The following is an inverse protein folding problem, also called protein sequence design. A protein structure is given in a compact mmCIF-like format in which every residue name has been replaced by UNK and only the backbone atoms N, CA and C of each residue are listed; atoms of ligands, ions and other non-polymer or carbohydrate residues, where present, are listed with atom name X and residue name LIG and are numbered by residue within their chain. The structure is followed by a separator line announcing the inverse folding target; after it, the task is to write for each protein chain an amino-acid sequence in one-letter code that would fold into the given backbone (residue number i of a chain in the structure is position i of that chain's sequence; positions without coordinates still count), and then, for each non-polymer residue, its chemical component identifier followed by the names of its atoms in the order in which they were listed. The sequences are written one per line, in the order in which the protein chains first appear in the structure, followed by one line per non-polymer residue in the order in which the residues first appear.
data_IF_068085447881
#
_entry.id   IF_068085447881
#
_cell.length_a   1.000
_cell.length_b   1.000
_cell.length_c   1.000
_cell.angle_alpha   90.00
_cell.angle_beta   90.00
_cell.angle_gamma   90.00
#
_symmetry.space_group_name_H-M   'P 1'
#
loop_
_entity.id
_entity.type
_entity.pdbx_description
1 polymer ?
#
# COMPACT_ATOMS: atom_id res chain seq x y z
N UNK A 1 32.35 -36.66 21.97
CA UNK A 1 33.09 -35.57 22.23
C UNK A 1 32.56 -34.00 21.38
N UNK A 2 31.53 -33.75 21.30
CA UNK A 2 31.44 -32.33 20.82
C UNK A 2 32.38 -30.86 21.34
N UNK A 3 33.19 -30.30 21.05
CA UNK A 3 33.99 -29.16 21.22
C UNK A 3 34.11 -28.17 20.02
N UNK A 4 33.31 -28.43 18.84
CA UNK A 4 33.83 -27.14 18.19
C UNK A 4 32.67 -26.23 18.12
N UNK A 5 31.19 -26.59 18.52
CA UNK A 5 30.36 -25.00 18.84
C UNK A 5 30.97 -23.95 19.35
N UNK A 6 31.99 -24.12 20.51
CA UNK A 6 31.95 -22.93 21.21
C UNK A 6 33.20 -22.28 21.16
N UNK A 7 34.01 -22.93 20.43
CA UNK A 7 34.97 -22.25 19.55
C UNK A 7 34.91 -21.51 18.64
N UNK A 8 33.85 -21.54 17.52
CA UNK A 8 33.47 -21.37 16.34
C UNK A 8 32.64 -19.75 16.69
N UNK A 9 31.85 -20.09 18.02
CA UNK A 9 30.76 -18.72 18.35
C UNK A 9 31.96 -17.88 18.97
N UNK A 10 33.19 -17.89 20.05
CA UNK A 10 33.90 -17.69 20.52
C UNK A 10 35.01 -17.07 19.68
N UNK A 11 34.85 -17.14 18.03
CA UNK A 11 35.88 -16.53 17.00
C UNK A 11 35.13 -15.69 16.58
N UNK A 12 33.81 -15.95 16.26
CA UNK A 12 32.53 -14.73 15.79
C UNK A 12 32.21 -13.53 16.49
N UNK A 13 32.28 -14.10 18.04
CA UNK A 13 32.37 -12.76 19.06
C UNK A 13 33.58 -11.69 19.33
N UNK A 14 34.44 -12.57 18.96
CA UNK A 14 35.71 -11.70 18.73
C UNK A 14 36.09 -10.73 17.54
N UNK A 15 35.53 -11.49 16.30
CA UNK A 15 35.67 -10.43 15.57
C UNK A 15 34.73 -9.47 14.92
N UNK A 16 33.49 -9.74 15.62
CA UNK A 16 32.18 -8.56 15.99
C UNK A 16 32.79 -7.34 16.74
N UNK A 17 33.44 -7.97 17.75
CA UNK A 17 33.81 -7.13 19.00
C UNK A 17 35.16 -6.45 17.92
N UNK A 18 35.79 -6.65 17.42
CA UNK A 18 37.15 -6.11 16.86
C UNK A 18 36.57 -4.89 15.38
N UNK A 19 35.47 -5.37 15.00
CA UNK A 19 34.79 -4.64 13.92
C UNK A 19 33.95 -3.62 14.82
N UNK A 20 33.37 -3.45 15.96
CA UNK A 20 32.78 -2.62 16.46
C UNK A 20 33.67 -1.60 16.85
N UNK A 21 35.15 -2.19 17.56
CA UNK A 21 36.33 -1.07 18.00
C UNK A 21 37.01 -0.50 16.88
N UNK A 22 37.09 -0.94 15.67
CA UNK A 22 37.48 -0.20 14.38
C UNK A 22 36.52 0.87 13.91
N UNK A 23 35.16 0.50 14.11
CA UNK A 23 34.30 1.92 13.81
C UNK A 23 33.71 2.91 14.75
N UNK A 24 33.89 2.44 16.28
CA UNK A 24 34.20 3.36 17.45
C UNK A 24 35.28 4.21 16.69
N UNK A 25 36.63 3.52 16.24
CA UNK A 25 38.19 4.85 16.32
C UNK A 25 37.57 5.20 14.95
N UNK A 26 37.55 5.00 14.27
CA UNK A 26 36.61 5.85 12.76
C UNK A 26 36.00 6.75 13.07
N UNK A 27 34.77 6.64 14.12
CA UNK A 27 34.02 7.90 14.41
C UNK A 27 34.87 8.76 14.90
N UNK A 28 35.09 8.27 16.39
CA UNK A 28 36.64 9.49 16.52
C UNK A 28 37.39 10.12 16.08
N UNK A 29 37.75 9.64 14.97
CA UNK A 29 38.40 10.20 14.01
C UNK A 29 37.54 10.99 13.16
N UNK A 30 36.40 11.10 12.75
CA UNK A 30 35.78 11.92 12.00
C UNK A 30 35.00 12.84 12.69
N UNK A 31 34.98 12.38 14.12
CA UNK A 31 35.00 13.66 15.17
C UNK A 31 35.74 14.62 15.44
N UNK A 32 37.25 14.22 15.70
CA UNK A 32 38.74 14.79 15.59
C UNK A 32 38.35 15.80 14.35
N UNK A 33 37.95 15.19 13.01
CA UNK A 33 38.32 16.15 12.15
C UNK A 33 37.08 16.90 12.05
N UNK A 34 36.40 17.42 12.99
CA UNK A 34 35.14 18.28 12.43
C UNK A 34 35.20 19.60 13.72
N UNK A 35 36.73 18.89 14.58
CA UNK A 35 36.79 20.09 15.62
C UNK A 35 38.01 21.19 15.25
N UNK A 36 37.52 22.03 14.66
CA UNK A 36 38.74 23.03 13.70
C UNK A 36 40.09 23.02 15.53
N UNK A 37 40.86 23.25 14.84
CA UNK A 37 42.33 23.56 15.94
C UNK A 37 41.47 25.04 16.54
N UNK A 38 41.88 25.23 17.58
CA UNK A 38 42.73 26.22 18.27
C UNK A 38 43.27 27.23 17.69
N UNK A 39 42.62 28.65 16.96
CA UNK A 39 43.50 29.79 17.25
C UNK A 39 43.61 30.44 18.05
N UNK A 40 44.62 31.73 17.77
CA UNK A 40 44.63 32.18 19.24
C UNK A 40 43.96 33.26 19.55
N UNK A 41 43.63 33.30 20.60
CA UNK A 41 42.62 34.20 21.35
C UNK A 41 43.26 35.97 21.00
N UNK A 42 43.02 36.62 20.31
CA UNK A 42 42.55 37.62 20.15
C UNK A 42 41.92 38.30 18.88
N UNK A 43 40.55 38.29 19.28
CA UNK A 43 39.34 39.77 18.30
C UNK A 43 37.86 38.80 18.49
N UNK A 44 37.71 38.56 20.14
CA UNK A 44 36.51 37.97 20.25
C UNK A 44 35.36 38.91 20.71
N UNK A 45 35.39 40.35 20.05
CA UNK A 45 34.07 40.79 20.63
C UNK A 45 33.18 41.14 19.44
N UNK A 46 33.46 41.17 18.05
CA UNK A 46 33.06 41.52 16.94
C UNK A 46 32.64 39.99 16.13
N UNK A 47 33.02 39.00 16.25
CA UNK A 47 31.96 37.97 15.80
C UNK A 47 31.23 37.37 16.62
N UNK A 48 30.67 37.64 17.76
CA UNK A 48 29.17 37.23 18.75
C UNK A 48 28.38 37.77 18.38
N UNK A 49 28.32 38.37 17.65
CA UNK A 49 26.97 39.32 16.93
C UNK A 49 26.31 38.24 15.67
N UNK A 50 27.60 37.83 15.10
CA UNK A 50 27.37 37.44 13.31
C UNK A 50 26.66 35.94 13.10
N UNK A 51 27.51 35.09 14.80
CA UNK A 51 26.93 33.90 14.71
C UNK A 51 25.85 33.46 15.24
N UNK A 52 25.02 34.60 16.09
CA UNK A 52 23.95 34.40 16.71
C UNK A 52 22.57 34.56 15.37
N UNK A 53 23.42 35.65 14.22
CA UNK A 53 22.19 35.67 12.64
C UNK A 53 22.46 34.50 12.20
N UNK A 54 23.48 34.21 12.36
CA UNK A 54 23.48 32.75 10.80
C UNK A 54 22.89 31.29 11.42
N UNK A 55 22.55 31.74 13.32
CA UNK A 55 21.83 29.68 13.59
C UNK A 55 19.92 30.03 13.18
N UNK A 56 19.84 31.46 13.02
CA UNK A 56 18.30 31.36 12.86
C UNK A 56 18.21 31.66 11.55
N UNK A 57 19.17 31.40 10.49
CA UNK A 57 18.34 31.32 9.46
C UNK A 57 18.16 29.94 8.31
N UNK A 58 18.76 29.35 8.79
CA UNK A 58 18.52 27.36 8.42
C UNK A 58 16.77 27.55 8.09
N UNK A 59 15.82 27.78 9.19
CA UNK A 59 14.94 27.73 8.69
C UNK A 59 14.03 28.31 7.74
N UNK A 60 14.87 29.62 7.59
CA UNK A 60 14.31 30.52 6.72
C UNK A 60 15.28 30.23 5.37
N UNK A 61 16.24 29.51 4.74
CA UNK A 61 16.54 28.95 3.87
C UNK A 61 16.17 27.49 3.09
N UNK A 62 15.20 26.75 4.45
CA UNK A 62 14.50 26.09 4.24
C UNK A 62 13.41 26.45 3.88
N UNK A 63 12.56 27.30 4.05
CA UNK A 63 11.41 27.74 3.74
C UNK A 63 11.71 28.61 2.30
N UNK A 64 12.28 28.96 2.28
CA UNK A 64 12.57 29.70 1.19
C UNK A 64 12.98 28.68 -0.10
N UNK A 65 13.41 27.37 0.05
CA UNK A 65 13.75 26.50 -0.87
C UNK A 65 12.18 25.21 -1.16
N UNK A 66 11.31 25.80 -0.05
CA UNK A 66 9.91 24.89 -0.35
C UNK A 66 8.90 25.92 -1.47
N UNK A 67 9.37 27.40 -1.31
CA UNK A 67 8.21 28.50 -2.04
C UNK A 67 8.21 28.10 -3.30
N UNK A 68 9.16 27.18 -4.17
CA UNK A 68 8.63 27.02 -5.49
C UNK A 68 8.36 26.07 -5.84
N UNK A 69 8.31 24.88 -4.89
CA UNK A 69 7.79 23.73 -5.03
C UNK A 69 5.88 23.89 -4.58
N UNK A 70 5.78 24.75 -3.43
CA UNK A 70 4.06 24.95 -3.68
C UNK A 70 3.65 25.73 -4.49
N UNK A 71 4.52 26.75 -5.01
CA UNK A 71 4.38 27.43 -6.06
C UNK A 71 3.82 26.81 -7.22
N UNK A 72 4.36 25.50 -7.46
CA UNK A 72 3.95 24.71 -8.49
C UNK A 72 3.06 23.77 -8.34
N UNK A 73 2.76 23.81 -6.85
CA UNK A 73 1.46 22.52 -6.20
C UNK A 73 0.26 23.35 -6.68
N UNK A 74 0.30 24.77 -6.23
CA UNK A 74 -0.73 25.89 -6.44
C UNK A 74 -1.42 25.77 -8.24
N UNK A 75 -0.10 25.89 -8.45
CA UNK A 75 -0.25 26.17 -10.15
C UNK A 75 -1.11 25.07 -10.90
N UNK A 76 -0.62 23.49 -10.40
CA UNK A 76 -1.25 22.42 -10.45
C UNK A 76 -3.33 22.30 -9.69
N UNK A 77 -3.41 22.91 -9.05
CA UNK A 77 -4.67 23.15 -8.93
C UNK A 77 -5.60 23.92 -9.47
N UNK A 78 -4.81 25.69 -9.92
CA UNK A 78 -5.29 26.26 -10.87
C UNK A 78 -5.71 25.62 -11.94
N UNK A 79 -4.82 24.96 -12.88
CA UNK A 79 -5.23 24.16 -13.77
C UNK A 79 -6.46 23.38 -13.80
N UNK A 80 -6.37 22.68 -13.02
CA UNK A 80 -7.78 21.86 -12.53
C UNK A 80 -9.27 22.67 -12.25
N UNK A 81 -8.92 23.62 -11.58
CA UNK A 81 -9.77 24.36 -11.45
C UNK A 81 -10.00 25.07 -12.87
N UNK A 82 -9.13 25.44 -13.46
CA UNK A 82 -9.87 25.93 -14.79
C UNK A 82 -10.34 24.73 -15.69
N UNK A 83 -10.14 23.59 -15.84
CA UNK A 83 -10.51 22.30 -16.50
C UNK A 83 -11.98 22.39 -16.07
N UNK A 84 -12.15 22.40 -15.08
CA UNK A 84 -13.78 22.41 -14.65
C UNK A 84 -14.56 23.64 -14.52
N UNK A 85 -13.89 24.70 -14.64
CA UNK A 85 -14.45 25.93 -15.30
C UNK A 85 -14.80 25.94 -16.67
N UNK A 86 -13.89 25.62 -17.66
CA UNK A 86 -14.33 25.33 -19.10
C UNK A 86 -15.58 23.97 -19.34
N UNK A 87 -15.72 23.28 -18.30
CA UNK A 87 -16.75 22.17 -18.45
C UNK A 87 -17.66 22.76 -17.76
N UNK A 88 -18.05 22.94 -16.75
CA UNK A 88 -19.14 23.82 -16.05
C UNK A 88 -19.50 25.16 -17.18
N UNK A 89 -18.71 25.69 -18.02
CA UNK A 89 -19.64 27.02 -19.23
C UNK A 89 -19.70 26.05 -20.10
N UNK A 90 -19.85 24.51 -20.50
CA UNK A 90 -20.50 24.05 -21.52
C UNK A 90 -19.20 24.33 -22.59
N UNK A 91 -18.73 24.90 -22.60
CA UNK A 91 -17.07 24.89 -23.53
C UNK A 91 -16.18 23.57 -23.92
N UNK A 92 -16.45 22.62 -23.26
CA UNK A 92 -16.24 21.04 -23.13
C UNK A 92 -17.24 20.45 -22.73
N UNK A 93 -17.91 19.16 -23.60
CA UNK A 93 -18.69 17.69 -23.47
C UNK A 93 -17.91 17.41 -22.17
N UNK A 94 -18.71 16.96 -20.84
CA UNK A 94 -18.58 16.71 -19.94
C UNK A 94 -17.53 15.57 -19.89
N UNK A 95 -18.13 14.37 -20.28
CA UNK A 95 -17.23 13.54 -20.68
C UNK A 95 -15.05 13.58 -20.87
N UNK A 96 -15.08 14.63 -21.61
CA UNK A 96 -13.95 15.40 -22.82
C UNK A 96 -13.13 15.91 -21.19
N UNK A 97 -14.01 16.49 -20.59
CA UNK A 97 -13.46 17.40 -18.92
C UNK A 97 -13.06 16.67 -18.43
N UNK A 98 -13.74 15.52 -18.08
CA UNK A 98 -13.17 14.56 -16.86
C UNK A 98 -12.06 13.52 -17.62
N UNK A 99 -12.09 13.18 -18.68
CA UNK A 99 -10.66 12.41 -19.46
C UNK A 99 -9.64 13.76 -19.49
N UNK A 100 -9.79 14.18 -20.19
CA UNK A 100 -8.51 15.61 -19.32
C UNK A 100 -7.96 16.20 -18.22
N UNK A 101 -8.81 15.97 -16.92
CA UNK A 101 -8.39 15.63 -15.79
C UNK A 101 -7.58 14.66 -15.39
N UNK A 102 -8.24 13.63 -15.57
CA UNK A 102 -7.70 12.54 -14.93
C UNK A 102 -5.93 12.22 -15.99
N UNK A 103 -6.16 12.79 -17.62
CA UNK A 103 -4.78 13.04 -17.96
C UNK A 103 -3.89 13.72 -17.18
N UNK A 104 -4.59 14.77 -16.95
CA UNK A 104 -3.64 15.91 -15.94
C UNK A 104 -3.20 15.72 -14.79
N UNK A 105 -4.28 15.17 -14.32
CA UNK A 105 -3.65 14.55 -12.68
C UNK A 105 -2.14 13.23 -12.90
N UNK A 106 -2.56 12.65 -13.95
CA UNK A 106 -1.28 11.22 -14.51
C UNK A 106 -0.61 12.20 -15.08
N UNK A 107 -0.05 13.36 -15.73
CA UNK A 107 0.35 14.27 -15.75
C UNK A 107 1.77 14.56 -14.75
N UNK A 108 0.69 14.90 -13.41
CA UNK A 108 1.44 15.04 -12.54
C UNK A 108 2.39 13.98 -11.68
N UNK A 109 1.75 13.01 -11.98
CA UNK A 109 2.35 11.65 -10.79
C UNK A 109 3.51 11.61 -12.05
N UNK A 110 3.17 11.42 -13.83
CA UNK A 110 4.73 10.95 -14.30
C UNK A 110 5.62 12.44 -14.07
N UNK A 111 5.59 13.57 -13.42
CA UNK A 111 6.23 14.35 -13.08
C UNK A 111 7.17 13.93 -11.81
N UNK A 112 6.08 13.63 -11.00
CA UNK A 112 6.88 13.07 -9.79
C UNK A 112 7.80 11.47 -10.13
N UNK A 113 7.91 10.72 -10.92
CA UNK A 113 8.23 10.17 -11.22
C UNK A 113 10.12 10.91 -12.13
N UNK A 114 9.44 12.01 -12.39
CA UNK A 114 10.59 12.73 -13.26
C UNK A 114 12.04 13.04 -11.92
N UNK A 115 11.49 13.31 -10.69
CA UNK A 115 12.25 13.73 -9.72
C UNK A 115 13.31 12.92 -9.24
N UNK A 116 14.44 13.27 -9.13
CA UNK A 116 15.41 12.26 -8.48
C UNK A 116 15.26 12.45 -7.15
N UNK A 117 15.53 10.67 -6.56
CA UNK A 117 15.45 9.81 -5.84
C UNK A 117 15.92 10.74 -4.40
N UNK A 118 16.44 11.47 -4.37
CA UNK A 118 16.95 12.87 -3.52
C UNK A 118 16.23 13.21 -2.89
N UNK A 119 15.39 13.86 -4.03
CA UNK A 119 13.93 14.94 -3.93
C UNK A 119 12.45 14.51 -2.90
N UNK A 120 12.71 13.60 -2.19
CA UNK A 120 11.32 12.93 -1.59
C UNK A 120 10.42 13.68 -1.52
N UNK A 121 10.41 14.80 -0.88
CA UNK A 121 10.09 15.89 -0.79
C UNK A 121 8.87 16.52 -2.01
N UNK A 122 10.28 17.14 -2.95
CA UNK A 122 9.17 17.22 -4.27
C UNK A 122 8.50 16.36 -4.92
N UNK A 123 8.55 14.75 -4.94
CA UNK A 123 7.95 13.81 -4.98
C UNK A 123 6.60 13.32 -4.10
N UNK A 124 6.65 13.70 -3.40
CA UNK A 124 5.45 13.82 -2.43
C UNK A 124 4.66 14.86 -2.58
N UNK A 125 5.03 16.19 -2.95
CA UNK A 125 4.34 17.29 -3.34
C UNK A 125 3.39 17.17 -4.60
N UNK A 126 4.54 16.20 -5.96
CA UNK A 126 3.42 16.35 -6.73
C UNK A 126 2.57 14.86 -6.78
N UNK A 127 2.99 13.58 -6.12
CA UNK A 127 1.71 13.16 -6.07
C UNK A 127 0.83 13.67 -5.30
N UNK A 128 0.88 14.13 -4.58
CA UNK A 128 -0.43 14.45 -3.57
C UNK A 128 -1.13 15.71 -4.50
N UNK A 129 -0.26 16.54 -5.54
CA UNK A 129 -1.20 17.37 -6.23
C UNK A 129 -1.85 17.02 -7.10
N UNK A 130 -1.11 15.55 -7.58
CA UNK A 130 -2.15 14.33 -8.27
C UNK A 130 -3.52 13.96 -7.93
N UNK A 131 -3.22 13.47 -6.79
CA UNK A 131 -4.26 13.10 -5.77
C UNK A 131 -5.26 13.82 -5.54
N UNK A 132 -4.82 15.28 -5.26
CA UNK A 132 -5.92 16.09 -4.51
C UNK A 132 -7.13 16.80 -6.21
N UNK A 133 -6.30 16.34 -7.51
CA UNK A 133 -6.77 16.76 -8.69
C UNK A 133 -8.00 15.59 -8.75
N UNK A 134 -7.55 14.17 -8.58
CA UNK A 134 -8.01 13.06 -8.97
C UNK A 134 -9.17 12.89 -8.23
N UNK A 135 -8.86 13.06 -6.87
CA UNK A 135 -9.67 12.54 -6.16
C UNK A 135 -11.42 13.38 -6.09
N UNK A 136 -11.47 14.62 -5.97
CA UNK A 136 -12.47 15.39 -6.12
C UNK A 136 -12.94 15.13 -7.68
N UNK A 137 -12.97 15.05 -8.70
CA UNK A 137 -12.94 15.25 -9.86
C UNK A 137 -13.87 14.14 -9.96
N UNK A 138 -12.91 12.31 -9.90
CA UNK A 138 -13.43 11.31 -9.52
C UNK A 138 -14.75 11.63 -8.58
N UNK A 139 -14.89 11.81 -7.52
CA UNK A 139 -16.38 12.14 -6.68
C UNK A 139 -17.29 12.81 -7.45
N UNK A 140 -16.91 14.26 -8.02
CA UNK A 140 -18.07 14.73 -8.83
C UNK A 140 -18.48 14.26 -10.00
N UNK A 141 -17.92 13.58 -11.23
CA UNK A 141 -18.17 12.83 -12.31
C UNK A 141 -19.03 11.87 -11.64
N UNK A 142 -18.66 11.12 -10.76
CA UNK A 142 -19.39 9.97 -10.31
C UNK A 142 -20.64 9.80 -9.74
N UNK A 143 -20.53 10.85 -8.16
CA UNK A 143 -21.77 11.44 -7.36
C UNK A 143 -22.46 12.57 -7.89
N UNK A 144 -22.26 13.54 -8.28
CA UNK A 144 -22.46 14.97 -8.43
C UNK A 144 -23.27 14.75 -9.80
N UNK A 145 -22.82 14.90 -11.15
CA UNK A 145 -22.57 14.76 -12.37
C UNK A 145 -22.94 13.28 -12.82
N UNK A 146 -23.10 12.31 -12.42
CA UNK A 146 -23.10 10.12 -12.68
C UNK A 146 -22.89 10.49 -13.88
N UNK A 147 -21.67 11.15 -14.63
CA UNK A 147 -21.41 10.82 -15.78
C UNK A 147 -20.51 9.40 -15.88
N UNK A 148 -19.71 9.41 -14.98
CA UNK A 148 -19.00 7.50 -15.25
C UNK A 148 -19.62 6.83 -13.93
N UNK A 149 -19.53 5.66 -13.93
CA UNK A 149 -20.07 4.53 -13.04
C UNK A 149 -18.50 4.47 -11.92
N UNK A 150 -19.48 3.94 -10.63
CA UNK A 150 -18.40 3.49 -9.54
C UNK A 150 -17.27 2.68 -10.05
N UNK A 151 -17.68 1.66 -11.04
CA UNK A 151 -16.89 0.83 -11.57
C UNK A 151 -15.67 1.56 -12.47
N UNK A 152 -15.76 2.44 -13.61
CA UNK A 152 -15.09 3.35 -14.22
C UNK A 152 -14.37 4.15 -13.27
N UNK A 153 -15.14 4.95 -12.28
CA UNK A 153 -13.89 5.07 -10.93
C UNK A 153 -13.19 4.30 -10.37
N UNK A 154 -13.60 3.76 -9.95
CA UNK A 154 -12.95 2.57 -9.36
C UNK A 154 -11.45 2.27 -10.06
N UNK A 155 -12.05 1.73 -11.25
CA UNK A 155 -11.05 1.40 -12.46
C UNK A 155 -9.69 2.72 -12.59
N UNK A 156 -10.13 3.73 -12.62
CA UNK A 156 -9.44 4.92 -12.89
C UNK A 156 -8.36 5.19 -11.35
N UNK A 157 -8.85 4.92 -10.35
CA UNK A 157 -8.16 4.89 -8.89
C UNK A 157 -7.34 3.76 -8.80
N UNK A 158 -7.53 2.14 -9.51
CA UNK A 158 -6.74 1.15 -9.64
C UNK A 158 -5.42 1.63 -10.01
N UNK A 159 -5.62 2.02 -11.43
CA UNK A 159 -4.86 2.45 -12.73
C UNK A 159 -3.45 3.04 -11.74
N UNK A 160 -4.13 4.67 -11.13
CA UNK A 160 -3.63 5.78 -10.46
C UNK A 160 -2.66 4.82 -9.28
N UNK A 161 -3.36 3.88 -8.96
CA UNK A 161 -2.35 3.56 -7.38
C UNK A 161 -1.29 2.71 -8.17
N UNK A 162 -1.52 1.64 -8.86
CA UNK A 162 -0.52 0.75 -9.53
C UNK A 162 0.55 1.81 -10.82
N UNK A 163 -0.26 3.17 -11.01
CA UNK A 163 1.13 3.90 -11.13
C UNK A 163 1.82 4.20 -10.33
N UNK A 164 1.49 4.58 -8.94
CA UNK A 164 1.96 5.21 -8.16
C UNK A 164 3.15 4.26 -8.11
N UNK A 165 2.91 2.73 -7.46
CA UNK A 165 3.60 1.73 -7.04
C UNK A 165 5.02 1.73 -8.25
N UNK A 166 4.43 1.60 -9.81
CA UNK A 166 5.43 1.50 -10.53
C UNK A 166 6.80 2.72 -10.48
N UNK A 167 5.88 3.54 -10.28
CA UNK A 167 6.69 4.93 -10.03
C UNK A 167 7.55 4.31 -8.90
N UNK A 168 7.30 4.45 -7.86
CA UNK A 168 8.00 4.08 -6.65
C UNK A 168 9.52 3.07 -6.67
N UNK A 169 9.06 1.72 -7.14
CA UNK A 169 9.52 0.98 -7.85
C UNK A 169 10.90 1.26 -8.39
N UNK A 170 10.69 1.66 -9.84
CA UNK A 170 11.72 2.55 -10.68
C UNK A 170 12.51 3.26 -9.97
N UNK A 171 12.15 4.05 -8.96
CA UNK A 171 13.04 5.60 -8.37
C UNK A 171 13.07 5.14 -7.36
N UNK A 172 12.81 4.17 -6.36
CA UNK A 172 12.96 3.87 -4.65
C UNK A 172 12.07 5.22 -4.03
N UNK A 173 10.68 5.65 -4.44
CA UNK A 173 10.07 6.34 -4.33
C UNK A 173 9.08 5.95 -3.31
N UNK A 174 9.35 5.37 -2.03
CA UNK A 174 8.08 5.04 -1.80
C UNK A 174 6.67 6.08 -0.82
N UNK A 175 6.91 7.77 -0.91
CA UNK A 175 6.31 7.89 -0.61
C UNK A 175 5.18 8.47 -1.78
N UNK A 176 6.05 8.20 -2.68
CA UNK A 176 5.00 8.39 -4.12
C UNK A 176 3.83 7.00 -4.30
N UNK A 177 4.25 6.09 -3.58
CA UNK A 177 3.01 4.61 -3.74
C UNK A 177 2.11 4.99 -2.54
N UNK A 178 2.99 5.30 -1.34
CA UNK A 178 1.86 5.69 -0.40
C UNK A 178 0.96 6.48 -0.52
N UNK A 179 1.35 7.72 -0.87
CA UNK A 179 0.29 8.69 -1.86
C UNK A 179 -0.98 8.46 -2.57
N UNK A 180 -0.20 7.55 -3.22
CA UNK A 180 -1.22 7.26 -4.31
C UNK A 180 -2.25 6.08 -4.20
N UNK A 181 -1.76 5.19 -3.13
CA UNK A 181 -2.54 4.02 -2.15
C UNK A 181 -3.65 4.41 -1.27
N UNK A 182 -3.26 5.53 -0.41
CA UNK A 182 -4.14 5.94 0.24
C UNK A 182 -5.21 6.83 -0.14
N UNK A 183 -4.67 7.64 -1.46
CA UNK A 183 -5.58 8.85 -2.29
C UNK A 183 -7.05 7.51 -2.60
N UNK A 184 -6.49 6.40 -3.17
CA UNK A 184 -7.39 5.15 -4.29
C UNK A 184 -8.27 4.58 -2.60
N UNK A 185 -7.61 4.50 -2.09
CA UNK A 185 -8.46 3.32 -0.81
C UNK A 185 -8.96 4.43 0.14
N UNK A 186 -9.21 5.75 0.21
CA UNK A 186 -9.68 7.14 0.58
C UNK A 186 -11.12 7.56 -0.31
N UNK A 187 -10.76 7.90 -1.25
CA UNK A 187 -11.42 7.98 -2.56
C UNK A 187 -12.43 6.85 -2.86
N UNK A 188 -12.24 5.63 -2.82
CA UNK A 188 -12.63 4.38 -3.13
C UNK A 188 -13.99 4.16 -1.71
N UNK A 189 -13.36 4.79 -0.81
CA UNK A 189 -14.58 4.48 0.83
C UNK A 189 -15.36 5.60 0.35
N UNK A 190 -14.94 6.64 -0.02
CA UNK A 190 -15.76 8.18 -0.54
C UNK A 190 -16.69 7.96 -1.11
N UNK A 191 -16.27 7.23 -2.27
CA UNK A 191 -17.16 6.55 -3.42
C UNK A 191 -18.31 5.41 -3.37
N UNK A 192 -18.09 4.61 -2.07
CA UNK A 192 -18.78 3.70 -1.29
C UNK A 192 -20.14 4.28 -1.12
N UNK A 193 -19.73 4.99 0.06
CA UNK A 193 -20.57 6.53 0.67
C UNK A 193 -21.54 6.67 0.04
N UNK A 194 -21.08 7.62 -1.48
CA UNK A 194 -21.59 8.16 -1.93
C UNK A 194 -22.80 7.89 -3.14
N UNK A 195 -22.45 6.21 -3.63
CA UNK A 195 -22.82 6.16 -5.05
C UNK A 195 -23.61 4.60 -4.30
N UNK A 196 -23.23 4.05 -2.92
CA UNK A 196 -23.83 2.62 -2.35
C UNK A 196 -23.68 1.44 -3.35
N UNK A 197 -23.14 1.53 -4.40
CA UNK A 197 -22.43 0.93 -5.41
C UNK A 197 -21.16 0.01 -4.83
N UNK A 198 -21.68 -1.36 -3.98
CA UNK A 198 -20.50 -1.57 -3.33
C UNK A 198 -19.77 -2.77 -3.80
N UNK A 199 -20.34 -3.57 -5.02
CA UNK A 199 -19.49 -4.46 -5.63
C UNK A 199 -18.29 -4.04 -6.21
N UNK A 200 -18.48 -2.89 -7.46
CA UNK A 200 -17.78 -2.52 -8.18
C UNK A 200 -16.39 -1.93 -7.23
N UNK A 201 -16.29 -1.02 -6.21
CA UNK A 201 -15.98 -0.92 -5.39
C UNK A 201 -15.08 -1.89 -4.64
N UNK A 202 -16.06 -2.73 -4.08
CA UNK A 202 -15.12 -4.41 -3.22
C UNK A 202 -14.12 -4.66 -4.42
N UNK A 203 -14.39 -5.09 -5.35
CA UNK A 203 -13.48 -5.45 -6.29
C UNK A 203 -12.04 -4.05 -6.75
N UNK A 204 -12.42 -3.42 -6.65
CA UNK A 204 -10.94 -2.29 -6.00
C UNK A 204 -10.17 -2.14 -5.25
N UNK A 205 -10.90 -2.55 -4.00
CA UNK A 205 -9.92 -2.59 -2.69
C UNK A 205 -9.52 -4.23 -2.98
N UNK A 206 -9.49 -5.13 -3.97
CA UNK A 206 -9.40 -6.62 -3.89
C UNK A 206 -8.16 -6.41 -4.98
N UNK A 207 -8.17 -5.34 -5.47
CA UNK A 207 -7.32 -5.27 -6.80
C UNK A 207 -5.95 -4.48 -6.27
N UNK A 208 -6.44 -3.51 -5.61
CA UNK A 208 -5.14 -2.61 -4.49
C UNK A 208 -4.50 -3.74 -3.87
N UNK A 209 -5.14 -4.55 -2.95
CA UNK A 209 -4.82 -5.42 -2.02
C UNK A 209 -3.91 -6.43 -2.67
N UNK A 210 -3.97 -7.16 -4.12
CA UNK A 210 -3.61 -8.06 -5.11
C UNK A 210 -2.26 -7.32 -5.48
N UNK A 211 -2.52 -6.15 -5.68
CA UNK A 211 -0.86 -5.75 -6.27
C UNK A 211 -0.34 -5.32 -5.33
N UNK A 212 -0.49 -4.51 -4.04
CA UNK A 212 0.57 -4.85 -2.88
C UNK A 212 1.19 -6.04 -2.69
N UNK A 213 0.21 -6.83 -2.95
CA UNK A 213 0.66 -8.47 -2.58
C UNK A 213 1.60 -9.05 -3.18
N UNK A 214 1.88 -8.42 -4.47
CA UNK A 214 2.59 -8.43 -5.55
C UNK A 214 3.53 -8.13 -5.47
N UNK A 215 3.66 -6.64 -5.32
CA UNK A 215 4.95 -5.78 -4.88
C UNK A 215 5.45 -6.60 -3.58
N UNK A 216 4.90 -7.07 -2.27
CA UNK A 216 5.51 -7.88 -1.28
C UNK A 216 6.44 -9.29 -1.87
N UNK A 217 5.64 -9.71 -2.78
CA UNK A 217 6.46 -10.87 -3.20
C UNK A 217 7.70 -10.90 -4.00
N UNK A 218 7.61 -9.25 -4.53
CA UNK A 218 8.69 -9.20 -5.39
C UNK A 218 9.99 -8.19 -5.15
N UNK A 219 9.84 -8.21 -3.70
CA UNK A 219 10.73 -7.57 -2.36
C UNK A 219 10.71 -6.55 -2.51
N UNK A 220 9.49 -5.61 -3.28
CA UNK A 220 9.47 -4.12 -2.82
C UNK A 220 8.02 -4.13 -1.70
N UNK A 221 8.70 -3.21 -0.23
CA UNK A 221 7.99 -3.64 0.96
C UNK A 221 7.60 -2.37 0.87
N UNK A 222 6.09 -2.38 0.58
CA UNK A 222 4.87 -1.30 0.81
C UNK A 222 4.59 -1.35 2.46
N UNK A 223 4.75 -0.27 2.98
CA UNK A 223 4.15 0.24 4.25
C UNK A 223 2.63 -0.30 4.38
N UNK A 224 1.90 0.14 3.63
CA UNK A 224 0.42 0.10 3.18
C UNK A 224 -0.56 -1.30 3.10
N UNK A 225 0.56 -2.24 3.31
CA UNK A 225 -0.34 -3.94 3.69
C UNK A 225 -1.35 -4.00 4.26
N UNK A 226 -0.86 -3.46 5.60
CA UNK A 226 -2.11 -3.78 6.42
C UNK A 226 -3.16 -2.95 6.36
N UNK A 227 -2.90 -1.86 5.97
CA UNK A 227 -4.26 -0.92 5.28
C UNK A 227 -4.81 -1.22 4.09
N UNK A 228 -4.46 -2.14 2.98
CA UNK A 228 -5.09 -2.39 1.60
C UNK A 228 -5.78 -3.73 2.06
N UNK A 229 -5.39 -4.41 3.15
CA UNK A 229 -5.79 -5.48 3.73
C UNK A 229 -6.98 -5.36 4.43
N UNK A 230 -6.97 -4.33 5.56
CA UNK A 230 -8.43 -4.37 6.23
C UNK A 230 -9.44 -3.47 5.45
N UNK A 231 -9.09 -2.42 4.75
CA UNK A 231 -9.64 -2.31 3.28
C UNK A 231 -10.42 -3.34 2.51
N UNK A 232 -9.49 -4.22 2.09
CA UNK A 232 -10.65 -5.34 1.38
C UNK A 232 -11.06 -6.67 2.27
N UNK A 233 -10.54 -6.62 3.56
CA UNK A 233 -11.54 -7.99 4.21
C UNK A 233 -12.46 -6.86 4.61
N UNK A 234 -13.28 -5.64 5.43
CA UNK A 234 -14.10 -4.93 5.31
C UNK A 234 -14.99 -4.83 4.47
N UNK A 235 -14.53 -4.50 3.67
CA UNK A 235 -15.13 -4.09 1.58
C UNK A 235 -15.96 -5.53 1.51
N UNK A 236 -15.60 -6.53 1.60
CA UNK A 236 -15.76 -7.70 1.16
C UNK A 236 -17.26 -8.62 2.90
N UNK A 237 -16.86 -8.12 3.91
CA UNK A 237 -17.43 -8.26 4.82
C UNK A 237 -18.86 -7.47 4.91
N UNK A 238 -18.91 -6.32 4.59
CA UNK A 238 -19.81 -5.17 4.24
C UNK A 238 -20.82 -5.50 3.32
N UNK A 239 -20.28 -6.13 2.23
CA UNK A 239 -20.78 -6.81 0.81
C UNK A 239 -21.51 -7.94 1.42
N UNK A 240 -20.91 -8.92 1.94
CA UNK A 240 -21.82 -10.40 2.65
C UNK A 240 -22.75 -9.83 3.42
N UNK A 241 -22.41 -9.21 4.82
CA UNK A 241 -23.40 -8.54 5.61
C UNK A 241 -25.27 -7.92 4.92
N UNK A 242 -24.32 -7.03 3.51
CA UNK A 242 -25.66 -6.28 3.34
C UNK A 242 -26.60 -7.47 2.65
N UNK A 243 -26.05 -8.43 1.53
CA UNK A 243 -26.70 -9.20 1.20
C UNK A 243 -27.12 -10.46 2.10
N UNK A 244 -26.91 -11.00 3.08
CA UNK A 244 -27.29 -12.09 3.69
C UNK A 244 -27.98 -11.54 5.30
N UNK A 245 -28.48 -10.20 5.19
CA UNK A 245 -28.69 -9.37 6.44
C UNK A 245 -30.63 -9.88 6.33
N UNK A 246 -31.16 -10.29 7.66
CA UNK A 246 -32.60 -10.82 7.82
C UNK A 246 -34.07 -9.42 7.18
N UNK A 247 -33.25 -8.38 6.79
CA UNK A 247 -33.84 -6.98 6.70
C UNK A 247 -34.04 -6.59 5.04
N UNK A 248 -33.16 -7.88 4.10
CA UNK A 248 -32.84 -7.39 2.85
C UNK A 248 -32.17 -6.24 2.31
N UNK A 249 -32.07 -5.86 1.35
CA UNK A 249 -30.59 -4.96 1.28
C UNK A 249 -31.62 -3.82 0.96
N UNK A 250 -31.17 -2.54 1.81
CA UNK A 250 -31.74 -1.33 1.43
C UNK A 250 -31.64 -0.96 -0.24
N UNK A 251 -32.72 -0.09 -0.27
CA UNK A 251 -33.42 0.24 -1.61
C UNK A 251 -32.46 1.14 -2.47
N UNK A 252 -31.90 1.70 -1.57
CA UNK A 252 -30.32 2.39 -2.43
C UNK A 252 -29.20 2.19 -2.24
N UNK A 253 -29.44 0.93 -2.23
CA UNK A 253 -28.25 0.08 -2.63
C UNK A 253 -28.21 -0.93 -4.15
N UNK A 254 -27.33 -0.93 -4.44
CA UNK A 254 -27.41 -1.66 -5.83
C UNK A 254 -27.53 -2.92 -5.54
N UNK A 255 -28.26 -3.37 -6.40
CA UNK A 255 -28.48 -5.51 -6.41
C UNK A 255 -26.94 -5.72 -6.57
N UNK A 256 -27.08 -6.27 -5.43
CA UNK A 256 -25.60 -7.52 -5.78
C UNK A 256 -25.62 -8.97 -5.82
N UNK A 257 -25.31 -9.14 -7.01
CA UNK A 257 -25.16 -10.82 -7.37
C UNK A 257 -24.60 -12.13 -7.26
N UNK A 258 -25.25 -12.49 -6.48
CA UNK A 258 -24.40 -13.59 -5.46
C UNK A 258 -23.33 -14.33 -5.85
N UNK A 259 -23.21 -14.85 -6.96
CA UNK A 259 -22.09 -14.99 -8.14
C UNK A 259 -20.70 -14.14 -8.02
N UNK A 260 -20.98 -12.59 -7.94
CA UNK A 260 -19.90 -11.93 -8.47
C UNK A 260 -19.55 -12.16 -6.83
N UNK A 261 -20.44 -11.83 -5.51
CA UNK A 261 -19.76 -11.98 -4.48
C UNK A 261 -19.21 -12.91 -3.98
N UNK A 262 -19.66 -14.45 -4.19
CA UNK A 262 -18.93 -15.16 -3.93
C UNK A 262 -17.57 -15.12 -4.70
N UNK A 263 -17.52 -14.72 -5.64
CA UNK A 263 -16.27 -14.47 -6.57
C UNK A 263 -15.36 -13.57 -5.69
N UNK A 264 -15.92 -12.40 -5.21
CA UNK A 264 -14.65 -11.67 -4.39
C UNK A 264 -14.51 -12.58 -3.00
N UNK A 265 -15.42 -13.26 -2.83
CA UNK A 265 -14.69 -13.71 -1.20
C UNK A 265 -13.81 -15.21 -1.64
N UNK A 266 -13.81 -15.90 -2.91
CA UNK A 266 -12.72 -16.61 -3.40
C UNK A 266 -11.48 -15.35 -3.93
N UNK A 267 -11.49 -14.58 -4.49
CA UNK A 267 -10.28 -13.64 -4.79
C UNK A 267 -9.80 -12.90 -3.50
N UNK A 268 -10.38 -12.57 -2.36
CA UNK A 268 -9.86 -12.41 -1.24
C UNK A 268 -8.62 -13.40 -0.61
N UNK A 269 -9.33 -15.13 -0.38
CA UNK A 269 -8.65 -16.07 0.23
C UNK A 269 -7.51 -16.23 -0.66
N UNK A 270 -7.72 -16.20 -1.92
CA UNK A 270 -6.41 -16.48 -3.07
C UNK A 270 -5.37 -15.45 -3.29
N UNK A 271 -5.84 -13.97 -2.59
CA UNK A 271 -4.89 -13.23 -3.00
C UNK A 271 -3.75 -13.47 -1.77
N UNK A 272 -4.23 -13.34 -0.49
CA UNK A 272 -3.53 -13.91 0.42
C UNK A 272 -2.97 -15.28 0.41
N UNK A 273 -3.22 -16.28 0.23
CA UNK A 273 -3.01 -17.63 0.12
C UNK A 273 -1.81 -17.38 -0.98
N UNK A 274 -2.36 -17.03 -2.24
CA UNK A 274 -0.80 -17.10 -3.32
C UNK A 274 0.06 -16.23 -2.70
N UNK A 275 -0.02 -15.19 -2.39
CA UNK A 275 1.11 -14.10 -1.81
C UNK A 275 2.01 -14.92 -0.86
N UNK A 276 0.84 -15.76 -0.01
CA UNK A 276 1.62 -16.79 0.84
C UNK A 276 2.52 -17.79 0.64
N UNK A 277 2.16 -18.42 -0.22
CA UNK A 277 2.66 -19.96 -1.35
C UNK A 277 4.00 -18.91 -1.63
N UNK A 278 4.01 -18.20 -2.38
CA UNK A 278 5.03 -17.50 -3.31
C UNK A 278 6.23 -16.76 -1.91
N UNK A 279 6.15 -16.36 -1.31
CA UNK A 279 6.57 -16.05 -0.60
C UNK A 279 7.53 -17.40 0.84
N UNK A 280 6.55 -18.25 0.83
CA UNK A 280 7.28 -19.30 2.07
C UNK A 280 7.39 -20.11 0.96
N UNK A 281 7.14 -20.77 -0.12
CA UNK A 281 7.31 -21.89 -0.69
C UNK A 281 8.40 -21.72 -2.24
N UNK A 282 8.32 -20.63 -2.73
CA UNK A 282 9.44 -20.09 -3.35
C UNK A 282 10.33 -19.46 -3.19
N UNK A 283 10.40 -18.36 -2.03
CA UNK A 283 11.26 -17.88 -2.02
C UNK A 283 11.98 -18.52 0.00
N UNK A 284 11.44 -18.76 0.22
CA UNK A 284 11.92 -19.34 1.35
C UNK A 284 11.61 -18.68 2.89
N UNK A 285 10.74 -17.73 2.59
CA UNK A 285 10.94 -16.68 3.88
C UNK A 285 9.89 -17.65 4.90
N UNK A 286 10.14 -17.15 6.04
CA UNK A 286 9.41 -17.75 7.54
C UNK A 286 7.73 -16.90 7.60
N UNK A 287 7.19 -17.14 8.03
CA UNK A 287 5.77 -16.66 7.89
C UNK A 287 5.50 -15.14 9.17
N UNK A 288 5.35 -14.31 9.19
CA UNK A 288 5.22 -12.97 9.76
C UNK A 288 4.18 -13.51 10.67
N UNK A 289 3.92 -12.52 11.38
CA UNK A 289 2.29 -12.70 12.50
C UNK A 289 1.64 -11.84 11.48
N UNK A 290 1.61 -10.84 10.47
CA UNK A 290 0.56 -10.36 9.50
C UNK A 290 0.62 -11.09 8.66
N UNK A 291 1.12 -12.13 8.21
CA UNK A 291 0.62 -12.90 7.08
C UNK A 291 -0.36 -14.16 7.36
N UNK A 292 0.50 -14.49 8.74
CA UNK A 292 -0.72 -15.63 9.45
C UNK A 292 -1.52 -15.39 10.46
N UNK A 293 -1.80 -14.12 10.70
CA UNK A 293 -3.30 -13.13 11.06
C UNK A 293 -4.30 -12.96 9.38
N UNK A 294 -3.72 -12.56 9.02
CA UNK A 294 -4.47 -12.03 7.25
C UNK A 294 -4.64 -13.21 6.72
N UNK A 295 -4.20 -14.41 6.47
CA UNK A 295 -4.68 -15.39 6.03
C UNK A 295 -5.48 -16.47 7.04
N UNK A 296 -5.59 -16.19 7.85
CA UNK A 296 -6.80 -16.59 9.31
C UNK A 296 -7.99 -15.76 8.84
N UNK A 297 -8.20 -14.47 8.63
CA UNK A 297 -9.05 -13.54 8.47
C UNK A 297 -9.73 -13.79 7.10
N UNK A 298 -8.70 -13.78 6.14
CA UNK A 298 -9.50 -13.77 4.16
C UNK A 298 -10.33 -15.21 4.50
N UNK A 299 -9.52 -16.49 5.32
CA UNK A 299 -10.05 -17.81 5.49
C UNK A 299 -11.36 -17.31 6.01
N UNK A 300 -11.61 -17.10 7.15
CA UNK A 300 -12.55 -16.90 8.37
C UNK A 300 -13.87 -15.98 7.66
N UNK A 301 -13.34 -14.95 6.46
CA UNK A 301 -14.30 -13.93 5.72
C UNK A 301 -14.80 -15.14 4.64
N UNK A 302 -14.11 -15.58 3.80
CA UNK A 302 -14.22 -16.43 2.80
C UNK A 302 -15.46 -17.07 2.83
N UNK A 303 -15.02 -18.39 3.61
CA UNK A 303 -15.46 -19.51 4.54
C UNK A 303 -17.14 -19.13 4.96
N UNK A 304 -17.50 -18.13 6.02
CA UNK A 304 -18.76 -17.82 6.44
C UNK A 304 -19.17 -17.17 5.88
N UNK A 305 -18.86 -16.41 5.06
CA UNK A 305 -19.52 -15.54 3.55
C UNK A 305 -20.03 -16.40 2.69
N UNK A 306 -19.63 -17.59 2.46
CA UNK A 306 -19.40 -18.25 1.08
C UNK A 306 -21.17 -19.70 1.68
N UNK A 307 -20.78 -19.99 3.14
CA UNK A 307 -21.90 -20.72 4.06
C UNK A 307 -22.87 -19.65 4.02
N UNK A 308 -22.71 -18.09 4.25
CA UNK A 308 -23.84 -17.61 4.75
C UNK A 308 -24.69 -17.16 3.02
N UNK A 309 -23.97 -17.44 2.07
CA UNK A 309 -24.97 -17.05 0.84
C UNK A 309 -25.05 -18.29 0.22
N UNK A 310 -24.51 -19.49 0.59
CA UNK A 310 -25.34 -20.39 0.39
C UNK A 310 -26.62 -21.03 0.95
N UNK A 311 -26.93 -20.16 1.88
CA UNK A 311 -28.57 -20.49 2.34
C UNK A 311 -29.41 -19.82 1.18
N UNK A 312 -29.07 -18.94 0.53
CA UNK A 312 -29.74 -18.07 -0.66
C UNK A 312 -29.84 -18.70 -2.06
N UNK A 313 -28.58 -19.42 -2.10
CA UNK A 313 -28.22 -20.43 -3.09
C UNK A 313 -27.41 -22.00 -3.21
N UNK A 314 -28.09 -22.30 -2.58
CA UNK A 314 -27.26 -24.02 -2.11
C UNK A 314 -26.23 -24.42 -3.29
N UNK A 315 -26.20 -24.44 -4.53
CA UNK A 315 -25.50 -24.55 -5.60
C UNK A 315 -23.83 -23.98 -4.93
N UNK A 316 -23.69 -23.43 -4.27
CA UNK A 316 -22.61 -22.66 -3.49
C UNK A 316 -22.13 -23.37 -2.08
N UNK A 317 -22.86 -24.08 -2.04
CA UNK A 317 -22.05 -24.90 -0.60
C UNK A 317 -21.05 -25.95 -1.14
N UNK A 318 -21.60 -27.32 -2.03
CA UNK A 318 -20.75 -27.93 -2.52
C UNK A 318 -19.50 -27.09 -3.19
N UNK A 319 -19.25 -26.31 -3.52
CA UNK A 319 -18.66 -25.56 -4.54
C UNK A 319 -17.70 -24.94 -3.15
N UNK A 320 -17.88 -24.43 -2.01
CA UNK A 320 -17.05 -23.67 -1.18
C UNK A 320 -16.66 -25.13 -0.33
N UNK A 321 -17.60 -26.13 0.10
CA UNK A 321 -16.94 -27.21 0.84
C UNK A 321 -15.51 -27.98 -0.05
N UNK A 322 -16.10 -28.22 -1.28
CA UNK A 322 -14.26 -28.26 -2.11
C UNK A 322 -13.25 -27.40 -1.74
N UNK A 323 -13.36 -26.68 -2.49
CA UNK A 323 -12.27 -25.26 -2.01
C UNK A 323 -11.68 -25.79 -0.48
N UNK A 324 -12.29 -25.10 0.49
CA UNK A 324 -11.91 -25.67 1.81
C UNK A 324 -11.45 -26.57 1.66
N UNK A 325 -11.77 -27.70 1.75
CA UNK A 325 -11.36 -29.18 1.33
C UNK A 325 -9.91 -29.38 0.82
N UNK A 326 -9.79 -28.89 -1.01
CA UNK A 326 -8.20 -28.48 -1.45
C UNK A 326 -7.38 -27.48 -0.56
N UNK A 327 -8.05 -26.91 -0.39
CA UNK A 327 -6.77 -25.86 0.82
C UNK A 327 -6.43 -26.08 2.20
N UNK A 328 -6.96 -27.08 2.58
CA UNK A 328 -6.73 -28.12 3.91
C UNK A 328 -5.69 -29.06 3.30
N UNK A 329 -6.18 -29.64 2.34
CA UNK A 329 -5.45 -30.96 1.30
C UNK A 329 -3.84 -30.17 1.20
N UNK A 330 -3.92 -29.28 0.30
CA UNK A 330 -2.53 -28.79 -0.15
C UNK A 330 -1.75 -28.21 1.14
N UNK A 331 -2.03 -27.31 2.40
CA UNK A 331 -1.91 -27.71 3.38
C UNK A 331 -1.41 -28.52 4.11
N UNK A 332 -1.72 -29.40 4.47
CA UNK A 332 -1.02 -30.76 4.65
C UNK A 332 -0.03 -31.69 4.10
N UNK A 333 -0.34 -31.80 2.49
CA UNK A 333 0.52 -31.60 1.78
C UNK A 333 2.08 -30.90 1.54
N UNK A 334 1.87 -29.61 1.54
CA UNK A 334 2.90 -28.64 1.61
C UNK A 334 3.75 -29.16 3.29
N UNK A 335 3.08 -29.15 4.28
CA UNK A 335 3.23 -29.20 5.51
C UNK A 335 4.81 -30.79 5.29
N UNK A 336 4.07 -31.61 5.03
CA UNK A 336 4.81 -33.29 5.45
C UNK A 336 5.39 -33.59 4.27
N UNK A 337 4.67 -33.17 2.79
CA UNK A 337 5.91 -33.89 1.61
C UNK A 337 6.69 -32.86 1.38
N UNK A 338 7.00 -30.96 1.54
CA UNK A 338 7.96 -30.89 1.26
C UNK A 338 8.52 -30.10 2.68
N UNK A 339 7.71 -29.08 3.70
CA UNK A 339 8.93 -28.81 4.58
C UNK A 339 9.13 -29.52 5.44
N UNK A 340 8.71 -30.38 6.27
CA UNK A 340 9.08 -31.66 6.88
C UNK A 340 10.68 -32.28 6.70
N UNK A 341 10.32 -32.84 4.62
CA UNK A 341 11.57 -33.55 4.43
C UNK A 341 12.57 -32.47 3.95
N UNK A 342 12.31 -31.24 3.87
CA UNK A 342 13.89 -30.61 2.94
C UNK A 342 14.18 -29.38 4.14
N UNK A 343 13.15 -28.83 5.17
CA UNK A 343 13.42 -27.90 6.05
C UNK A 343 13.39 -28.33 7.76
N UNK A 344 12.67 -29.12 7.81
CA UNK A 344 12.22 -30.06 9.50
C UNK A 344 11.26 -29.32 9.73
N UNK A 345 11.04 -29.82 11.07
CA UNK A 345 9.23 -28.76 11.86
C UNK A 345 10.39 -27.58 12.10
N UNK A 346 9.85 -26.43 11.41
CA UNK A 346 9.83 -25.06 11.92
C UNK A 346 8.82 -24.30 11.50
N UNK A 347 9.01 -23.01 11.94
CA UNK A 347 7.60 -22.13 12.13
C UNK A 347 6.61 -22.35 11.12
N UNK A 348 7.39 -22.47 9.55
CA UNK A 348 6.22 -22.51 8.38
C UNK A 348 5.46 -24.14 8.54
N UNK A 349 6.23 -25.38 8.73
CA UNK A 349 5.87 -26.34 8.88
C UNK A 349 4.41 -26.44 10.02
N UNK A 350 4.87 -25.40 11.16
CA UNK A 350 3.48 -25.64 11.94
C UNK A 350 2.06 -25.03 11.47
N UNK A 351 2.75 -23.40 11.24
CA UNK A 351 1.48 -22.76 10.31
C UNK A 351 1.04 -23.72 9.24
N UNK A 352 1.41 -24.31 8.31
CA UNK A 352 0.62 -24.97 7.38
C UNK A 352 -0.31 -26.03 8.35
N UNK A 353 0.25 -26.37 8.69
CA UNK A 353 -0.08 -27.44 9.49
C UNK A 353 -1.32 -26.99 10.93
N UNK A 354 -1.44 -26.15 10.86
CA UNK A 354 -2.68 -25.19 11.49
C UNK A 354 -3.48 -25.13 10.75
N UNK A 355 -3.57 -24.55 9.48
CA UNK A 355 -4.22 -24.00 8.49
C UNK A 355 -5.16 -25.16 8.15
N UNK A 356 -4.37 -26.79 7.29
CA UNK A 356 -5.15 -27.82 7.18
C UNK A 356 -6.09 -28.32 8.01
N UNK A 357 -5.95 -28.26 9.84
CA UNK A 357 -7.07 -28.63 10.01
C UNK A 357 -8.41 -27.45 10.11
#
# INVERSE_FOLDING_TARGET
MPQPEWESLAREVRDLAERVASMEQRLRLAEARVTPAEAPSETIEAVAEESGVLASSQPLEQAVGLLPLVGRALLGMAGAYLLRALSESGALPDHVGIAAGIVYAGGWLMWAARVPAKETLAAAVYSLTAATVLVPLLWEATVSLHAISAGTAGATLFLFAVFGMTVSWHKNLLVVSTIATLAALGAGVALLLGTHDVLPLTFLFLAIAAAVEASACLDHWLNERWLTAVTADLSVLLATWLVTNDRGLPETYAAIPHLWLFGAQVALLAIYLASTIVRTLLRGFNFTLFETAQVGFAFLISVSGGLSLSRADARLAPVMATLALTCAAACYLVSFARLERKVGPGRNFYTYSTFGI
#
